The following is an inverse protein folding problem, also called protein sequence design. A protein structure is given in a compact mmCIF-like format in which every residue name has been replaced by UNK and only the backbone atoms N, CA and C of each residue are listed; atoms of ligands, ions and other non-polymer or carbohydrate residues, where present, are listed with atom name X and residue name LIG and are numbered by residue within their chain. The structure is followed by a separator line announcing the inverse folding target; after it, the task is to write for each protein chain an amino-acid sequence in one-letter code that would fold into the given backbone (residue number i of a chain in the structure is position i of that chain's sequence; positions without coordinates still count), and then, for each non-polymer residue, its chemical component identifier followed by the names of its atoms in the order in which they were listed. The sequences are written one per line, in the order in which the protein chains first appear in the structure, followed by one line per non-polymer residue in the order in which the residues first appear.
data_IF_499650443635
#
_entry.id   IF_499650443635
#
_cell.length_a   1.000
_cell.length_b   1.000
_cell.length_c   1.000
_cell.angle_alpha   90.00
_cell.angle_beta   90.00
_cell.angle_gamma   90.00
#
_symmetry.space_group_name_H-M   'P 1'
#
loop_
_entity.id
_entity.type
_entity.pdbx_description
1 polymer ?
#
# COMPACT_ATOMS: atom_id res chain seq x y z
N UNK A 1 26.17 37.24 35.40
CA UNK A 1 26.31 36.34 34.62
C UNK A 1 25.45 35.00 34.84
N UNK A 2 24.80 34.48 34.19
CA UNK A 2 24.26 32.86 33.77
C UNK A 2 23.19 32.92 32.66
N UNK A 3 24.01 32.00 31.66
CA UNK A 3 23.90 31.54 30.46
C UNK A 3 22.50 30.52 30.91
N UNK A 4 21.38 30.84 30.38
CA UNK A 4 20.41 29.78 30.16
C UNK A 4 20.94 28.90 29.14
N UNK A 5 20.85 27.53 30.11
CA UNK A 5 21.35 25.75 29.60
C UNK A 5 20.40 25.65 28.38
N UNK A 6 21.07 25.63 26.57
CA UNK A 6 19.99 24.83 26.10
C UNK A 6 20.15 23.04 25.87
N UNK A 7 18.80 23.25 25.67
CA UNK A 7 18.31 21.90 25.98
C UNK A 7 18.38 21.26 24.74
N UNK A 8 19.34 20.46 24.28
CA UNK A 8 19.09 19.59 23.09
C UNK A 8 17.66 18.59 23.07
N UNK A 9 16.79 18.97 22.64
CA UNK A 9 15.07 18.10 22.41
C UNK A 9 15.79 16.91 21.55
N UNK A 10 15.78 16.00 22.16
CA UNK A 10 16.08 14.48 21.89
C UNK A 10 14.72 14.28 20.47
N UNK A 11 15.16 13.98 19.37
CA UNK A 11 15.25 14.15 17.95
C UNK A 11 14.04 12.28 18.42
N UNK A 12 12.61 12.41 18.35
CA UNK A 12 11.88 11.55 18.31
C UNK A 12 12.22 10.29 17.67
N UNK A 13 12.87 9.31 18.05
CA UNK A 13 13.61 7.36 17.62
C UNK A 13 12.04 7.06 17.14
N UNK A 14 11.83 7.78 15.75
CA UNK A 14 10.92 7.22 14.82
C UNK A 14 11.00 5.68 14.59
N UNK A 15 10.11 4.85 15.18
CA UNK A 15 10.33 3.08 14.46
C UNK A 15 10.79 3.37 12.55
N UNK A 16 11.58 2.49 12.47
CA UNK A 16 11.44 2.30 11.21
C UNK A 16 10.96 0.88 10.58
N UNK A 17 9.97 1.62 10.07
CA UNK A 17 8.93 0.63 9.11
C UNK A 17 9.98 0.49 8.08
N UNK A 18 10.45 -0.79 7.73
CA UNK A 18 11.08 -1.30 6.68
C UNK A 18 10.19 -1.86 5.70
N UNK A 19 9.99 -1.45 4.74
CA UNK A 19 8.88 -1.47 3.56
C UNK A 19 8.07 -0.37 3.30
N UNK A 20 8.16 0.68 3.54
CA UNK A 20 7.68 2.04 2.63
C UNK A 20 8.02 2.50 1.72
N UNK A 21 6.88 1.89 0.64
CA UNK A 21 6.83 1.75 -0.69
C UNK A 21 6.63 3.30 -1.14
N UNK A 22 6.20 4.12 -0.15
CA UNK A 22 6.16 5.34 0.25
C UNK A 22 5.86 6.04 1.41
N UNK A 23 5.76 6.44 1.77
CA UNK A 23 5.88 7.27 3.30
C UNK A 23 4.75 8.06 3.01
N UNK A 24 4.19 8.52 1.98
CA UNK A 24 2.78 9.46 1.77
C UNK A 24 1.48 8.50 1.73
N UNK A 25 1.46 7.20 1.49
CA UNK A 25 0.78 6.10 1.76
C UNK A 25 0.13 6.00 3.09
N UNK A 26 -1.24 6.43 2.58
CA UNK A 26 -2.32 6.55 4.20
C UNK A 26 -2.95 5.07 3.94
N UNK A 27 -2.49 4.52 5.36
CA UNK A 27 -3.57 3.19 5.71
C UNK A 27 -4.98 4.04 6.55
N UNK A 28 -5.73 3.03 6.04
CA UNK A 28 -7.54 3.61 6.89
C UNK A 28 -7.82 2.53 7.07
N UNK A 29 -9.18 2.45 7.71
CA UNK A 29 -9.86 1.14 8.17
C UNK A 29 -11.29 1.67 7.96
N UNK A 30 -11.96 0.93 6.59
CA UNK A 30 -13.17 1.37 6.16
C UNK A 30 -13.96 0.08 5.73
N UNK A 31 -14.88 0.18 6.64
CA UNK A 31 -16.14 -1.40 6.80
C UNK A 31 -15.22 -2.08 7.53
N UNK A 32 -14.57 -2.14 8.51
CA UNK A 32 -13.90 -2.98 9.31
C UNK A 32 -12.69 -3.61 8.11
N UNK A 33 -12.56 -3.49 6.85
CA UNK A 33 -11.60 -3.38 6.22
C UNK A 33 -10.33 -2.77 6.53
N UNK A 34 -9.08 -3.10 6.41
CA UNK A 34 -7.68 -2.09 5.74
C UNK A 34 -7.84 -1.85 4.55
N UNK A 35 -7.95 -1.00 4.55
CA UNK A 35 -7.56 0.20 2.88
C UNK A 35 -6.40 1.01 2.97
N UNK A 36 -6.12 0.73 1.56
CA UNK A 36 -4.68 2.30 1.48
C UNK A 36 -5.37 3.33 -0.01
N UNK A 37 -4.91 4.34 0.71
CA UNK A 37 -5.15 5.65 -0.01
C UNK A 37 -3.57 6.29 -0.24
N UNK A 38 -3.64 6.68 -1.19
CA UNK A 38 -2.42 8.33 -1.18
C UNK A 38 -2.93 9.33 -1.45
N UNK A 39 -3.10 9.44 -3.20
CA UNK A 39 -3.79 10.62 -3.38
C UNK A 39 -5.40 10.50 -3.91
N UNK A 40 -5.50 9.45 -4.13
CA UNK A 40 -6.88 8.45 -4.26
C UNK A 40 -6.75 7.24 -3.72
N UNK A 41 -7.93 6.37 -3.94
CA UNK A 41 -7.56 5.08 -3.45
C UNK A 41 -6.78 3.71 -4.28
N UNK A 42 -6.00 3.39 -3.34
CA UNK A 42 -4.89 2.43 -4.34
C UNK A 42 -5.92 0.94 -4.22
N UNK A 43 -6.09 0.30 -3.10
CA UNK A 43 -6.73 -0.87 -2.75
C UNK A 43 -7.09 -1.43 -1.21
N UNK A 44 -8.28 -2.23 -1.33
CA UNK A 44 -9.20 -2.41 -0.04
C UNK A 44 -9.13 -4.01 -0.02
N UNK A 45 -8.90 -4.66 1.21
CA UNK A 45 -8.72 -5.77 1.45
C UNK A 45 -10.26 -6.50 1.50
N UNK A 46 -10.94 -7.50 0.89
CA UNK A 46 -12.07 -7.96 0.83
C UNK A 46 -11.84 -9.28 2.17
N UNK A 47 -12.26 -8.98 3.04
CA UNK A 47 -11.87 -9.94 4.29
C UNK A 47 -13.63 -10.95 4.32
N UNK A 48 -14.37 -10.90 3.63
CA UNK A 48 -14.95 -11.74 3.06
C UNK A 48 -14.54 -13.21 2.69
N UNK A 49 -13.83 -13.46 1.79
CA UNK A 49 -13.23 -14.65 1.45
C UNK A 49 -12.12 -15.12 2.66
N UNK A 50 -12.80 -16.26 2.94
CA UNK A 50 -12.20 -17.07 3.95
C UNK A 50 -11.22 -17.89 3.91
N UNK A 51 -11.03 -18.70 2.51
CA UNK A 51 -10.11 -19.30 1.96
C UNK A 51 -8.99 -18.34 1.97
N UNK A 52 -8.43 -17.48 1.23
CA UNK A 52 -7.06 -16.42 1.14
C UNK A 52 -7.75 -15.30 1.24
N UNK A 53 -6.80 -14.29 1.56
CA UNK A 53 -6.52 -12.74 0.97
C UNK A 53 -6.92 -12.54 -0.28
N UNK A 54 -8.03 -11.27 -0.48
CA UNK A 54 -8.53 -11.07 -1.34
C UNK A 54 -8.01 -9.52 -1.10
N UNK A 55 -7.41 -9.00 -2.15
CA UNK A 55 -7.18 -7.93 -2.07
C UNK A 55 -7.76 -7.09 -3.77
N UNK A 56 -8.46 -6.18 -3.77
CA UNK A 56 -9.04 -5.54 -4.37
C UNK A 56 -8.53 -3.86 -4.86
N UNK A 57 -7.62 -3.95 -5.97
CA UNK A 57 -7.48 -2.45 -6.63
C UNK A 57 -8.23 -1.94 -7.29
N UNK A 58 -9.15 -0.44 -6.77
CA UNK A 58 -9.99 0.19 -7.40
C UNK A 58 -9.79 1.19 -8.22
N UNK A 59 -8.26 1.58 -9.10
CA UNK A 59 -7.73 2.48 -9.26
C UNK A 59 -7.57 1.61 -11.34
N UNK A 60 -8.44 3.14 -11.58
CA UNK A 60 -8.63 2.55 -13.46
C UNK A 60 -7.17 2.56 -13.78
N UNK A 61 -6.14 3.11 -13.25
CA UNK A 61 -4.40 3.47 -13.79
C UNK A 61 -4.10 1.86 -13.42
N UNK A 62 -4.49 0.94 -12.61
CA UNK A 62 -3.84 -0.46 -12.31
C UNK A 62 -3.97 -1.18 -13.59
N UNK A 63 -5.10 -1.19 -14.98
CA UNK A 63 -5.43 -2.00 -16.19
C UNK A 63 -4.21 -1.74 -16.78
N UNK A 64 -3.13 -0.24 -16.88
CA UNK A 64 -1.92 -0.11 -17.07
C UNK A 64 -0.79 -1.07 -16.95
N UNK A 65 -1.26 -1.71 -15.26
CA UNK A 65 0.46 -2.47 -14.77
C UNK A 65 -0.33 -3.97 -15.41
N UNK A 66 0.84 -4.61 -16.05
CA UNK A 66 0.84 -6.20 -15.83
C UNK A 66 1.79 -6.88 -14.67
N UNK A 67 0.76 -7.27 -13.91
CA UNK A 67 2.25 -7.94 -13.29
C UNK A 67 0.93 -9.91 -12.94
N UNK A 68 1.80 -10.42 -12.62
CA UNK A 68 1.61 -12.03 -12.82
C UNK A 68 0.63 -12.21 -11.43
N UNK A 69 0.43 -11.25 -10.09
CA UNK A 69 -0.27 -11.38 -9.23
C UNK A 69 -1.57 -10.53 -8.85
N UNK A 70 -2.09 -10.09 -10.44
CA UNK A 70 -3.10 -9.49 -10.55
C UNK A 70 -3.90 -10.31 -11.42
N UNK A 71 -5.24 -10.42 -11.16
CA UNK A 71 -5.97 -11.12 -11.44
C UNK A 71 -7.51 -10.24 -12.09
N UNK A 72 -7.98 -11.14 -12.89
CA UNK A 72 -9.71 -9.65 -13.68
C UNK A 72 -8.83 -9.25 -14.69
N UNK A 73 -10.17 -9.34 -15.55
CA UNK A 73 -9.76 -8.55 -17.02
C UNK A 73 -10.91 -6.91 -16.83
N UNK A 74 -11.33 -6.20 -15.84
CA UNK A 74 -12.12 -4.93 -15.81
C UNK A 74 -11.19 -4.29 -15.87
N UNK A 75 -12.37 -3.37 -16.15
CA UNK A 75 -11.43 -2.05 -17.23
C UNK A 75 -10.93 -0.82 -16.12
N UNK A 76 -11.93 -1.20 -14.51
CA UNK A 76 -11.74 0.08 -13.62
C UNK A 76 -10.77 -0.55 -12.08
N UNK A 77 -10.51 -1.99 -12.53
CA UNK A 77 -10.08 -2.90 -10.91
C UNK A 77 -9.40 -3.90 -11.25
N UNK A 78 -8.69 -4.46 -10.40
CA UNK A 78 -7.70 -5.71 -10.74
C UNK A 78 -7.76 -6.30 -9.14
N UNK A 79 -7.70 -7.54 -9.35
CA UNK A 79 -7.92 -8.52 -7.99
C UNK A 79 -6.58 -9.02 -7.65
N UNK A 80 -5.61 -9.53 -6.34
CA UNK A 80 -4.80 -10.31 -6.32
C UNK A 80 -5.56 -10.90 -5.24
N UNK A 81 -5.07 -12.45 -5.15
CA UNK A 81 -5.50 -13.48 -4.07
C UNK A 81 -4.33 -13.99 -4.03
N UNK A 82 -4.10 -14.03 -2.23
CA UNK A 82 -2.67 -15.00 -1.31
C UNK A 82 -3.50 -16.12 -0.55
N UNK A 83 -2.90 -16.89 -0.70
CA UNK A 83 -3.44 -18.38 -0.48
C UNK A 83 -3.17 -18.10 1.32
N UNK A 84 -1.78 -17.98 1.30
CA UNK A 84 -0.86 -18.23 2.57
C UNK A 84 -0.03 -17.04 2.77
N UNK A 85 0.87 -16.87 4.11
CA UNK A 85 1.92 -16.52 4.50
C UNK A 85 2.72 -16.50 3.66
N UNK A 86 3.88 -17.76 2.81
CA UNK A 86 4.16 -18.04 2.03
C UNK A 86 4.27 -17.62 0.78
N UNK A 87 3.23 -17.54 0.12
CA UNK A 87 2.58 -16.88 -1.04
C UNK A 87 2.96 -15.02 -0.92
N UNK A 88 2.29 -14.82 0.19
CA UNK A 88 2.68 -13.51 0.76
C UNK A 88 3.87 -13.01 0.34
N UNK A 89 4.62 -13.56 1.43
CA UNK A 89 6.33 -13.31 0.78
C UNK A 89 6.66 -13.66 -0.49
N UNK A 90 6.19 -14.69 -1.29
CA UNK A 90 6.87 -14.78 -2.52
C UNK A 90 6.56 -14.39 -3.94
N UNK A 91 5.22 -13.46 -3.21
CA UNK A 91 4.26 -12.25 -4.03
C UNK A 91 4.96 -10.99 -3.32
N UNK A 92 5.52 -10.55 -2.10
CA UNK A 92 5.68 -9.24 -1.85
C UNK A 92 6.22 -8.49 -2.59
N UNK A 93 7.32 -8.77 -3.39
CA UNK A 93 8.30 -8.27 -3.97
C UNK A 93 7.34 -7.29 -5.83
N UNK A 94 6.62 -8.46 -6.03
CA UNK A 94 5.63 -8.01 -7.06
C UNK A 94 4.82 -6.83 -6.59
N UNK A 95 4.04 -6.81 -5.50
CA UNK A 95 3.40 -6.23 -5.08
C UNK A 95 3.56 -4.93 -4.38
N UNK A 96 5.21 -4.84 -3.99
CA UNK A 96 5.77 -3.90 -3.69
C UNK A 96 5.66 -3.02 -5.71
N UNK A 97 6.08 -3.34 -6.40
CA UNK A 97 6.10 -3.07 -7.59
C UNK A 97 5.26 -2.24 -8.21
N UNK A 98 4.03 -3.08 -7.89
CA UNK A 98 2.64 -2.78 -8.42
C UNK A 98 2.07 -1.33 -7.60
N UNK A 99 2.61 -1.39 -6.23
CA UNK A 99 1.88 -0.47 -5.92
C UNK A 99 3.02 0.98 -6.14
N UNK A 100 3.96 0.79 -6.40
CA UNK A 100 5.48 1.90 -6.87
C UNK A 100 5.04 2.79 -7.93
N UNK A 101 4.51 2.00 -9.05
CA UNK A 101 4.06 1.99 -10.37
C UNK A 101 2.65 2.37 -10.32
N UNK A 102 1.67 2.30 -9.55
CA UNK A 102 0.49 3.03 -9.36
C UNK A 102 0.98 4.19 -8.53
N UNK A 103 1.64 4.43 -7.88
CA UNK A 103 1.81 5.65 -7.14
C UNK A 103 2.83 6.93 -8.16
N UNK A 104 3.58 5.93 -9.05
CA UNK A 104 3.93 7.09 -10.44
C UNK A 104 3.24 7.54 -11.33
N UNK A 105 1.89 6.53 -11.41
CA UNK A 105 0.68 6.57 -12.01
C UNK A 105 -0.27 7.60 -11.41
N UNK A 106 -0.41 7.97 -10.19
CA UNK A 106 -0.98 8.92 -9.78
C UNK A 106 -0.48 9.96 -9.60
N UNK A 107 0.95 10.14 -9.69
CA UNK A 107 1.69 11.49 -9.72
C UNK A 107 1.90 12.15 -10.74
N UNK A 108 2.10 11.24 -11.63
CA UNK A 108 1.53 11.56 -13.31
C UNK A 108 0.06 12.27 -13.58
N UNK A 109 -0.68 12.25 -13.31
CA UNK A 109 -2.33 12.72 -12.91
C UNK A 109 -2.72 13.77 -12.27
N UNK A 110 -1.83 14.04 -11.27
CA UNK A 110 -1.97 15.11 -10.40
C UNK A 110 -1.07 16.83 -11.02
#
# INVERSE_FOLDING_TARGET
MRAPFFLPTAKAAGFQTEGSVNPAITEQIKWNAPSFSYTDYIATFNLHARQHVHLVFHNPSISRIQSPILEGDYPDRRMAYFSDMDDVRAKQPALEQVVSELIALMDEQA
#
